data_IF_316664445493
#
_entry.id   IF_316664445493
#
_cell.length_a   1.000
_cell.length_b   1.000
_cell.length_c   1.000
_cell.angle_alpha   90.00
_cell.angle_beta   90.00
_cell.angle_gamma   90.00
#
_symmetry.space_group_name_H-M   'P 1'
#
loop_
_entity.id
_entity.type
_entity.pdbx_description
1 polymer ?
#
# COMPACT_ATOMS: atom_id res chain seq x y z
N UNK A 1 0.55 -11.84 -13.80
CA UNK A 1 0.59 -11.19 -12.60
C UNK A 1 -0.30 -10.14 -12.95
N UNK A 2 -1.08 -9.72 -12.19
CA UNK A 2 -1.78 -8.48 -11.77
C UNK A 2 -1.02 -7.36 -12.50
N UNK A 3 -2.07 -6.20 -13.58
CA UNK A 3 -1.44 -4.96 -14.15
C UNK A 3 -1.49 -3.74 -12.32
N UNK A 4 -0.78 -3.49 -12.62
CA UNK A 4 -1.48 -2.26 -11.57
C UNK A 4 -2.21 -1.36 -11.61
N UNK A 5 -3.67 -1.62 -12.49
CA UNK A 5 -5.05 -0.94 -12.59
C UNK A 5 -5.84 -1.97 -12.53
N UNK A 6 -5.52 -3.75 -12.15
CA UNK A 6 -6.39 -4.53 -11.52
C UNK A 6 -6.14 -4.12 -9.98
N UNK A 7 -4.83 -4.04 -9.52
CA UNK A 7 -4.08 -4.08 -8.10
C UNK A 7 -5.26 -2.25 -7.67
N UNK A 8 -5.15 -1.25 -8.44
CA UNK A 8 -6.02 0.14 -7.83
C UNK A 8 -7.49 -0.63 -7.62
N UNK A 9 -7.78 -1.42 -8.63
CA UNK A 9 -9.11 -1.64 -8.69
C UNK A 9 -10.06 -2.29 -7.46
N UNK A 10 -8.93 -3.39 -7.04
CA UNK A 10 -9.39 -3.90 -5.84
C UNK A 10 -8.71 -3.80 -4.59
N UNK A 11 -7.93 -2.85 -4.44
CA UNK A 11 -7.92 -1.87 -3.39
C UNK A 11 -9.11 -0.96 -3.25
N UNK A 12 -9.87 -1.20 -2.74
CA UNK A 12 -11.26 -1.05 -2.57
C UNK A 12 -11.60 0.02 -0.85
N UNK A 13 -10.79 0.23 -0.65
CA UNK A 13 -10.32 1.18 1.09
C UNK A 13 -10.19 0.98 1.96
N UNK A 14 -10.09 -0.64 1.92
CA UNK A 14 -9.49 -1.71 3.51
C UNK A 14 -8.07 -1.33 3.53
N UNK A 15 -7.70 -0.98 4.53
CA UNK A 15 -6.44 -0.15 4.67
C UNK A 15 -5.62 -1.42 5.11
N UNK A 16 -5.97 -2.65 5.94
CA UNK A 16 -5.18 -3.93 5.79
C UNK A 16 -5.14 -4.58 4.62
N UNK A 17 -5.85 -4.50 3.78
CA UNK A 17 -5.95 -4.87 2.13
C UNK A 17 -4.83 -4.38 1.28
N UNK A 18 -4.90 -2.75 1.27
CA UNK A 18 -3.66 -2.13 0.98
C UNK A 18 -2.72 -2.49 1.65
N UNK A 19 -2.22 -2.71 3.07
CA UNK A 19 -1.06 -2.98 3.44
C UNK A 19 -1.02 -4.15 2.99
N UNK A 20 -1.82 -5.15 2.45
CA UNK A 20 -0.93 -6.68 2.57
C UNK A 20 -0.66 -6.61 3.83
N UNK A 21 -1.60 -6.53 4.82
CA UNK A 21 -1.45 -7.07 6.23
C UNK A 21 -2.96 -7.73 6.62
N UNK A 22 -2.74 -8.49 7.63
CA UNK A 22 -4.18 -9.29 8.25
C UNK A 22 -4.90 -8.15 9.12
N UNK A 23 -5.72 -8.42 9.76
CA UNK A 23 -6.42 -6.94 10.53
C UNK A 23 -5.99 -7.31 12.12
N UNK A 24 -5.50 -8.22 12.44
CA UNK A 24 -5.34 -9.04 13.28
C UNK A 24 -3.59 -8.66 13.83
N UNK A 25 -2.59 -8.13 12.85
CA UNK A 25 -1.27 -7.91 12.65
C UNK A 25 -0.84 -7.20 13.97
N UNK A 26 0.08 -7.14 14.23
CA UNK A 26 1.07 -6.30 15.10
C UNK A 26 1.60 -5.28 14.04
N UNK A 27 1.96 -4.47 15.29
CA UNK A 27 2.69 -2.94 14.51
C UNK A 27 3.67 -2.97 13.49
N UNK A 28 4.42 -4.18 14.32
CA UNK A 28 5.80 -4.46 13.75
C UNK A 28 5.66 -5.11 12.27
N UNK A 29 4.55 -5.66 11.98
CA UNK A 29 4.24 -6.26 10.57
C UNK A 29 3.85 -5.69 10.14
N UNK A 30 2.83 -4.52 10.56
CA UNK A 30 1.83 -3.11 9.14
C UNK A 30 3.31 -2.50 9.10
N UNK A 31 4.26 -2.07 10.16
CA UNK A 31 5.56 -1.00 9.45
C UNK A 31 5.87 -1.58 8.35
N UNK A 32 6.51 -3.36 8.61
CA UNK A 32 7.45 -3.81 7.80
C UNK A 32 6.62 -3.53 6.30
N UNK A 33 5.49 -3.91 5.93
CA UNK A 33 4.63 -4.64 4.52
C UNK A 33 4.76 -2.57 4.57
N UNK A 34 4.15 -2.11 5.15
CA UNK A 34 4.37 -0.23 4.57
C UNK A 34 5.60 0.06 3.70
N UNK A 35 6.38 -0.07 4.67
CA UNK A 35 8.23 0.44 4.09
C UNK A 35 7.95 -0.82 2.72
N UNK A 36 7.97 -2.08 2.65
CA UNK A 36 7.99 -2.98 1.32
C UNK A 36 7.39 -2.72 0.26
N UNK A 37 5.90 -2.14 1.01
CA UNK A 37 5.30 -1.87 -0.31
C UNK A 37 5.70 -0.28 -0.56
N UNK A 38 5.40 1.12 0.05
CA UNK A 38 6.30 2.39 -0.35
C UNK A 38 7.65 2.28 -1.20
N UNK A 39 8.50 1.30 -1.08
CA UNK A 39 9.45 1.00 -1.88
C UNK A 39 8.97 0.14 -3.12
N UNK A 40 8.63 -0.19 -2.93
CA UNK A 40 7.82 -1.11 -4.42
C UNK A 40 7.54 0.23 -5.10
N UNK A 41 6.29 1.02 -4.79
CA UNK A 41 5.68 2.04 -5.76
C UNK A 41 5.84 3.52 -5.99
N UNK A 42 7.42 3.30 -5.02
CA UNK A 42 7.62 4.99 -4.69
C UNK A 42 8.30 5.42 -6.23
N UNK A 43 7.55 6.94 -6.04
CA UNK A 43 7.25 7.16 -7.23
C UNK A 43 9.18 7.84 -8.10
N UNK A 44 10.17 7.88 -7.31
CA UNK A 44 11.92 8.00 -7.53
C UNK A 44 12.00 6.69 -8.77
N UNK A 45 11.32 5.34 -7.79
CA UNK A 45 11.51 4.62 -8.53
C UNK A 45 10.70 3.92 -9.73
N UNK A 46 9.54 4.06 -10.02
CA UNK A 46 7.95 4.03 -10.75
C UNK A 46 8.25 5.47 -11.27
N UNK A 47 7.85 5.97 -12.19
CA UNK A 47 7.23 6.73 -12.99
C UNK A 47 5.92 6.79 -13.34
N UNK A 48 5.52 5.57 -13.60
CA UNK A 48 4.07 5.55 -13.51
C UNK A 48 3.50 6.37 -12.97
N UNK A 49 1.91 7.10 -13.36
CA UNK A 49 0.92 7.62 -12.32
C UNK A 49 0.22 6.54 -11.74
N UNK A 50 0.28 5.20 -11.84
CA UNK A 50 -0.70 4.14 -11.33
C UNK A 50 0.15 3.95 -10.04
N UNK A 51 1.88 4.07 -10.15
CA UNK A 51 2.46 3.73 -9.01
C UNK A 51 2.25 4.79 -8.09
N UNK A 52 2.30 5.65 -8.52
CA UNK A 52 1.82 7.06 -7.70
C UNK A 52 0.45 7.23 -6.85
N UNK A 53 -0.19 6.68 -7.71
CA UNK A 53 -1.82 6.07 -7.15
C UNK A 53 -1.75 5.35 -6.00
N UNK A 54 -1.12 4.42 -6.04
CA UNK A 54 -0.84 3.07 -5.37
C UNK A 54 -0.30 3.42 -4.23
N UNK A 55 0.96 4.12 -4.06
CA UNK A 55 2.17 4.77 -3.68
C UNK A 55 0.74 5.85 -2.46
N UNK A 56 0.14 6.69 -2.47
CA UNK A 56 -0.62 7.64 -2.55
C UNK A 56 -1.85 6.79 -1.02
N UNK A 57 -2.47 5.75 -1.81
CA UNK A 57 -3.32 4.61 -1.10
C UNK A 57 -2.18 4.08 0.42
N UNK A 58 -1.13 3.39 -0.36
CA UNK A 58 -0.62 2.97 1.58
C UNK A 58 0.01 4.18 2.09
N UNK A 59 0.38 5.32 2.32
CA UNK A 59 0.65 6.09 3.08
C UNK A 59 -0.90 6.59 3.63
N UNK A 60 -1.62 6.41 3.47
CA UNK A 60 -3.06 6.88 3.88
C UNK A 60 -3.52 5.94 4.35
N UNK A 61 -3.37 4.78 4.07
CA UNK A 61 -3.99 3.40 4.49
C UNK A 61 -3.33 2.92 6.06
N UNK A 62 -1.72 3.21 6.40
CA UNK A 62 -0.50 3.30 6.71
C UNK A 62 -0.67 4.70 8.18
N UNK A 63 -1.02 5.83 7.45
CA UNK A 63 -1.36 7.11 8.35
C UNK A 63 -2.89 6.76 9.49
N UNK A 64 -3.77 5.58 8.79
CA UNK A 64 -4.94 5.54 9.51
C UNK A 64 -5.15 4.63 10.20
N UNK A 65 -3.99 4.00 10.46
CA UNK A 65 -3.65 2.44 11.02
C UNK A 65 -2.97 2.72 12.57
N UNK A 66 -1.87 3.34 11.79
CA UNK A 66 -0.91 4.26 13.32
C UNK A 66 -1.56 5.44 14.19
N UNK A 67 -2.53 5.76 13.96
CA UNK A 67 -3.56 6.82 15.22
C UNK A 67 -4.20 6.01 15.93
#
# INVERSE_FOLDING_TARGET
MESLKEIIQRLGGDPYEILATPPDADFAVLKKNYRTLALKYHPDRNKDEEATEIFIKINRAYEFLEE
#
